data_IF_704769856079
#
_entry.id   IF_704769856079
#
_cell.length_a   1.000
_cell.length_b   1.000
_cell.length_c   1.000
_cell.angle_alpha   90.00
_cell.angle_beta   90.00
_cell.angle_gamma   90.00
#
_symmetry.space_group_name_H-M   'P 1'
#
loop_
_entity.id
_entity.type
_entity.pdbx_description
1 polymer ?
#
# COMPACT_ATOMS: atom_id res chain seq x y z
N UNK A 1 -12.28 7.62 -7.17
CA UNK A 1 -12.88 8.60 -6.00
C UNK A 1 -13.66 8.41 -5.47
N UNK A 2 -13.22 7.74 -4.22
CA UNK A 2 -13.87 7.32 -3.10
C UNK A 2 -13.02 7.62 -1.86
N UNK A 3 -11.49 7.78 -2.19
CA UNK A 3 -10.47 8.15 -1.32
C UNK A 3 -10.51 9.59 -0.31
N UNK A 4 -10.73 10.59 -1.16
CA UNK A 4 -11.33 12.13 -0.49
C UNK A 4 -12.43 11.57 0.51
N UNK A 5 -13.06 11.06 -0.08
CA UNK A 5 -14.59 10.90 1.53
C UNK A 5 -14.38 10.55 2.57
N UNK A 6 -13.14 9.46 2.35
CA UNK A 6 -13.25 8.97 3.99
C UNK A 6 -12.34 10.02 5.18
N UNK A 7 -11.38 11.20 4.74
CA UNK A 7 -10.96 12.26 5.04
C UNK A 7 -12.21 12.87 6.10
N UNK A 8 -12.84 13.27 5.24
CA UNK A 8 -13.82 14.52 5.43
C UNK A 8 -15.09 13.75 6.38
N UNK A 9 -15.04 12.73 6.81
CA UNK A 9 -16.14 11.90 7.36
C UNK A 9 -15.00 11.74 8.67
N UNK A 10 -13.89 11.46 8.98
CA UNK A 10 -13.52 10.92 10.19
C UNK A 10 -11.94 12.03 10.25
N UNK A 11 -12.25 12.75 11.99
CA UNK A 11 -10.95 14.22 12.27
C UNK A 11 -9.85 13.47 12.04
N UNK A 12 -9.66 12.47 12.49
CA UNK A 12 -8.26 11.32 12.45
C UNK A 12 -7.62 11.38 11.33
N UNK A 13 -8.29 11.25 9.85
CA UNK A 13 -7.95 11.02 8.43
C UNK A 13 -7.71 12.72 8.22
N UNK A 14 -7.54 13.60 8.79
CA UNK A 14 -7.61 15.03 8.56
C UNK A 14 -6.45 15.73 7.66
N UNK A 15 -5.43 14.46 8.39
CA UNK A 15 -3.79 14.93 7.65
C UNK A 15 -3.71 14.17 7.05
N UNK A 16 -4.38 12.50 6.76
CA UNK A 16 -4.07 11.49 6.14
C UNK A 16 -3.57 12.30 4.66
N UNK A 17 -2.21 11.61 3.99
CA UNK A 17 -2.05 11.76 2.74
C UNK A 17 -1.87 10.24 2.35
N UNK A 18 -3.05 9.97 0.82
CA UNK A 18 -3.02 8.82 -0.02
C UNK A 18 -2.71 8.97 -1.38
N UNK A 19 -1.58 8.15 -2.11
CA UNK A 19 -1.69 7.86 -2.90
C UNK A 19 -2.02 6.83 -3.46
N UNK A 20 -3.07 7.05 -4.06
CA UNK A 20 -4.01 6.45 -5.31
C UNK A 20 -2.87 5.11 -5.83
N UNK A 21 -3.52 3.76 -5.77
CA UNK A 21 -2.69 2.64 -6.89
C UNK A 21 -1.12 2.20 -5.25
N UNK A 22 -1.02 2.52 -4.58
CA UNK A 22 0.33 2.74 -3.47
C UNK A 22 -0.85 2.31 -2.15
N UNK A 23 -0.94 3.04 -1.57
CA UNK A 23 -1.52 3.22 0.20
C UNK A 23 -2.56 2.51 0.36
N UNK A 24 -3.39 1.20 -1.19
CA UNK A 24 -4.96 0.72 -0.71
C UNK A 24 -3.98 -0.39 0.01
N UNK A 25 -2.65 -0.72 -0.10
CA UNK A 25 -2.27 -2.51 1.06
C UNK A 25 -0.58 -1.83 0.79
N UNK A 26 -0.02 -2.73 2.21
CA UNK A 26 0.59 -2.60 2.86
C UNK A 26 1.75 -3.50 1.83
N UNK A 27 3.32 -3.31 1.79
CA UNK A 27 4.21 -3.79 0.91
C UNK A 27 4.10 -4.96 1.17
N UNK A 28 4.48 -5.95 0.27
CA UNK A 28 4.40 -7.60 0.47
C UNK A 28 6.14 -7.49 1.30
N UNK A 29 6.34 -8.43 2.75
CA UNK A 29 7.30 -8.19 3.15
C UNK A 29 8.70 -8.90 2.66
N UNK A 30 9.92 -8.24 2.46
CA UNK A 30 11.23 -8.90 2.10
C UNK A 30 11.34 -10.67 2.55
N UNK A 31 11.23 -10.75 3.62
CA UNK A 31 10.98 -11.99 4.15
C UNK A 31 9.87 -12.81 3.32
N UNK A 32 9.22 -12.76 3.25
CA UNK A 32 7.47 -13.60 2.42
C UNK A 32 8.71 -13.75 1.04
N UNK A 33 8.62 -12.93 0.36
CA UNK A 33 9.57 -13.17 -0.94
C UNK A 33 10.54 -13.89 -0.94
N UNK A 34 11.57 -13.83 -0.09
CA UNK A 34 12.61 -14.69 0.28
C UNK A 34 12.20 -16.43 0.67
N UNK A 35 11.01 -16.08 1.66
CA UNK A 35 10.76 -17.87 1.47
C UNK A 35 10.12 -18.24 0.31
N UNK A 36 9.38 -17.71 -0.08
CA UNK A 36 8.35 -17.87 -1.42
C UNK A 36 9.25 -18.34 -2.71
N UNK A 37 10.48 -18.17 -2.73
CA UNK A 37 11.75 -18.34 -3.84
C UNK A 37 11.94 -17.67 -4.99
N UNK A 38 11.43 -16.05 -4.42
CA UNK A 38 11.07 -15.28 -5.53
C UNK A 38 9.73 -15.59 -6.17
N UNK A 39 8.54 -16.16 -5.97
CA UNK A 39 7.73 -15.62 -6.51
C UNK A 39 6.64 -15.26 -6.64
N UNK A 40 6.83 -14.60 -5.21
CA UNK A 40 5.75 -12.89 -5.02
C UNK A 40 6.34 -11.41 -5.90
N UNK A 41 5.18 -11.42 -6.58
CA UNK A 41 5.75 -10.14 -7.30
C UNK A 41 4.85 -8.99 -5.74
N UNK A 42 5.64 -7.80 -6.07
CA UNK A 42 5.43 -6.67 -4.88
C UNK A 42 3.80 -5.73 -5.61
N UNK A 43 3.02 -5.68 -4.50
CA UNK A 43 1.90 -4.74 -4.73
C UNK A 43 1.92 -3.63 -5.53
N UNK A 44 1.07 -2.87 -6.17
CA UNK A 44 1.56 -1.81 -7.00
C UNK A 44 1.44 -0.68 -5.95
N UNK A 45 2.35 0.19 -6.88
CA UNK A 45 2.87 1.80 -5.96
C UNK A 45 4.01 1.50 -4.85
N UNK A 46 4.65 0.43 -4.85
CA UNK A 46 5.60 -0.23 -4.08
C UNK A 46 7.33 -0.87 -5.27
N UNK A 47 8.57 -0.13 -4.87
CA UNK A 47 9.28 -0.96 -5.32
C UNK A 47 9.28 -2.03 -5.72
N UNK A 48 9.42 -2.85 -6.93
CA UNK A 48 9.64 -4.64 -6.56
C UNK A 48 10.79 -4.97 -5.72
N UNK A 49 10.94 -6.51 -5.92
CA UNK A 49 11.93 -6.96 -4.78
C UNK A 49 13.12 -6.81 -6.07
N UNK A 50 14.20 -7.44 -5.27
CA UNK A 50 15.55 -7.57 -5.62
C UNK A 50 16.24 -8.86 -5.60
#
# INVERSE_FOLDING_TARGET
QVHYRESDNRIYYANAHFTGGKDEYYPVPNNQYGFSGGKYVQNPGYAPFN
#
